data_IF_486511264231
#
_entry.id   IF_486511264231
#
_cell.length_a   1.000
_cell.length_b   1.000
_cell.length_c   1.000
_cell.angle_alpha   90.00
_cell.angle_beta   90.00
_cell.angle_gamma   90.00
#
_symmetry.space_group_name_H-M   'P 1'
#
loop_
_entity.id
_entity.type
_entity.pdbx_description
1 polymer ?
#
# COMPACT_ATOMS: atom_id res chain seq x y z
N UNK A 1 6.94 10.54 -15.33
CA UNK A 1 6.32 9.28 -15.35
C UNK A 1 5.57 9.24 -14.11
N UNK A 2 5.33 9.40 -12.98
CA UNK A 2 4.65 9.17 -11.98
C UNK A 2 3.34 9.81 -11.74
N UNK A 3 3.92 11.38 -12.02
CA UNK A 3 2.30 12.23 -12.84
C UNK A 3 1.64 11.85 -13.79
N UNK A 4 2.11 11.09 -14.59
CA UNK A 4 1.34 10.71 -15.90
C UNK A 4 0.75 9.53 -15.37
N UNK A 5 1.08 8.81 -14.57
CA UNK A 5 0.11 7.11 -14.67
C UNK A 5 -0.72 7.62 -13.23
N UNK A 6 -0.25 8.51 -12.35
CA UNK A 6 -1.32 9.29 -11.86
C UNK A 6 -2.56 9.57 -12.45
N UNK A 7 -2.21 10.35 -13.12
CA UNK A 7 -3.35 11.17 -14.16
C UNK A 7 -4.02 10.09 -15.08
N UNK A 8 -3.53 8.76 -15.80
CA UNK A 8 -3.97 7.82 -16.51
C UNK A 8 -4.66 7.27 -15.76
N UNK A 9 -4.73 6.72 -14.22
CA UNK A 9 -5.32 6.09 -13.51
C UNK A 9 -6.23 6.88 -12.77
N UNK A 10 -6.14 8.05 -12.72
CA UNK A 10 -7.74 8.86 -12.33
C UNK A 10 -8.19 9.07 -13.70
N UNK A 11 -7.99 9.01 -14.82
CA UNK A 11 -8.96 9.36 -15.98
C UNK A 11 -9.47 8.08 -16.00
N UNK A 12 -8.73 6.40 -15.75
CA UNK A 12 -9.68 5.60 -16.10
C UNK A 12 -10.61 5.37 -14.82
N UNK A 13 -10.17 5.82 -13.62
CA UNK A 13 -11.24 5.96 -12.71
C UNK A 13 -12.59 7.20 -12.79
N UNK A 14 -12.00 7.93 -13.72
CA UNK A 14 -13.50 9.08 -13.73
C UNK A 14 -13.86 8.44 -14.95
N UNK A 15 -13.55 7.90 -16.05
CA UNK A 15 -14.73 7.36 -17.16
C UNK A 15 -15.24 6.49 -17.06
N UNK A 16 -15.43 5.60 -16.20
CA UNK A 16 -16.40 4.75 -15.81
C UNK A 16 -17.48 4.96 -15.30
N UNK A 17 -19.26 4.06 -15.52
CA UNK A 17 -20.13 4.24 -14.26
C UNK A 17 -20.08 3.62 -13.38
N UNK A 18 -19.11 2.41 -13.09
CA UNK A 18 -18.49 2.11 -12.11
C UNK A 18 -17.44 2.53 -11.30
N UNK A 19 -16.71 3.21 -11.94
CA UNK A 19 -15.62 3.74 -10.73
C UNK A 19 -15.89 3.91 -9.24
N UNK A 20 -14.30 3.77 -8.21
CA UNK A 20 -14.67 3.83 -6.99
C UNK A 20 -15.24 5.50 -7.03
N UNK A 21 -15.89 5.78 -5.94
CA UNK A 21 -16.14 7.22 -5.63
C UNK A 21 -15.00 7.14 -5.23
N UNK A 22 -14.52 8.90 -5.33
CA UNK A 22 -13.07 9.57 -5.25
C UNK A 22 -12.92 9.33 -3.72
N UNK A 23 -13.93 9.03 -2.81
CA UNK A 23 -13.92 8.50 -1.02
C UNK A 23 -13.03 6.99 -1.07
N UNK A 24 -13.73 5.88 -1.70
CA UNK A 24 -12.83 4.93 -1.80
C UNK A 24 -11.46 4.45 -2.14
N UNK A 25 -11.31 5.47 -2.72
CA UNK A 25 -9.46 5.85 -3.67
C UNK A 25 -9.03 7.08 -2.65
N UNK A 26 -9.51 7.55 -1.82
CA UNK A 26 -8.96 8.32 -0.44
C UNK A 26 -9.11 7.36 1.14
N UNK A 27 -9.78 6.34 0.83
CA UNK A 27 -9.78 5.44 1.92
C UNK A 27 -8.54 4.30 1.99
N UNK A 28 -7.85 3.84 0.33
CA UNK A 28 -6.80 3.37 0.67
C UNK A 28 -5.37 4.53 0.69
N UNK A 29 -5.38 5.51 0.77
CA UNK A 29 -4.13 6.58 1.36
C UNK A 29 -4.12 6.26 3.05
N UNK A 30 -5.10 6.18 3.42
CA UNK A 30 -4.95 5.98 4.86
C UNK A 30 -4.09 5.34 5.58
N UNK A 31 -4.01 3.91 5.25
CA UNK A 31 -2.93 2.96 5.82
C UNK A 31 -1.44 3.19 5.07
N UNK A 32 -1.20 3.57 3.69
CA UNK A 32 -0.47 4.68 2.95
C UNK A 32 0.43 5.46 4.15
N UNK A 33 -0.45 6.21 4.19
CA UNK A 33 0.28 7.54 4.84
C UNK A 33 0.93 7.14 6.51
N UNK A 34 0.16 6.25 7.48
CA UNK A 34 0.06 5.62 8.51
C UNK A 34 1.38 4.77 8.31
N UNK A 35 1.72 3.72 7.18
CA UNK A 35 2.74 2.76 7.03
C UNK A 35 3.82 3.76 6.42
N UNK A 36 3.78 5.16 5.31
CA UNK A 36 4.96 5.66 5.46
C UNK A 36 5.48 6.60 6.69
N UNK A 37 4.50 6.96 7.25
CA UNK A 37 4.92 7.75 9.25
C UNK A 37 5.86 6.43 9.44
N UNK A 38 5.19 5.13 9.81
CA UNK A 38 6.05 4.31 10.27
C UNK A 38 7.38 3.75 10.15
N UNK A 39 7.31 3.51 8.24
CA UNK A 39 8.63 3.28 7.84
C UNK A 39 10.08 4.75 8.65
N UNK A 40 9.50 5.73 7.97
CA UNK A 40 10.46 6.70 8.92
C UNK A 40 10.29 6.95 10.48
N UNK A 41 9.43 6.61 11.10
CA UNK A 41 9.95 6.42 12.36
C UNK A 41 10.84 5.22 12.69
N UNK A 42 10.57 4.19 11.74
CA UNK A 42 11.64 2.80 12.09
C UNK A 42 12.66 3.12 11.90
N UNK A 43 13.04 4.12 10.73
CA UNK A 43 14.22 4.60 9.80
C UNK A 43 15.49 5.34 10.87
N UNK A 44 14.65 6.26 12.28
CA UNK A 44 15.44 6.54 13.46
C UNK A 44 15.41 5.53 14.14
N UNK A 45 14.58 5.21 14.60
CA UNK A 45 14.91 3.90 15.66
C UNK A 45 15.80 2.84 15.16
N UNK A 46 16.23 2.46 13.90
CA UNK A 46 17.25 1.63 13.28
C UNK A 46 18.90 2.62 13.06
N UNK A 47 18.74 3.93 13.08
CA UNK A 47 20.21 4.79 13.21
C UNK A 47 20.22 4.58 11.35
N UNK A 48 19.58 4.81 10.82
CA UNK A 48 19.76 4.54 9.45
C UNK A 48 19.82 6.06 9.24
N UNK A 49 20.85 6.54 8.47
CA UNK A 49 21.19 7.79 7.74
C UNK A 49 20.10 8.48 6.49
N UNK A 50 19.72 9.22 6.44
CA UNK A 50 19.45 9.85 5.48
C UNK A 50 20.33 10.14 4.21
N UNK A 51 20.39 9.26 3.35
CA UNK A 51 21.12 9.24 2.28
C UNK A 51 20.11 9.72 0.69
N UNK A 52 20.55 9.76 -0.10
CA UNK A 52 20.28 9.77 -1.60
C UNK A 52 19.40 8.61 -1.89
N UNK A 53 19.78 7.47 -1.61
CA UNK A 53 18.80 6.44 -1.93
C UNK A 53 17.47 6.34 -0.78
N UNK A 54 17.87 6.23 0.24
CA UNK A 54 17.13 6.50 1.30
C UNK A 54 15.68 7.58 0.85
N UNK A 55 16.16 8.67 -0.02
CA UNK A 55 15.09 9.56 -0.04
C UNK A 55 14.59 9.33 -1.32
N UNK A 56 15.18 8.49 -1.91
CA UNK A 56 14.34 7.44 -3.31
C UNK A 56 13.25 6.57 -2.54
N UNK A 57 13.68 5.83 -1.70
CA UNK A 57 12.94 4.83 -1.12
C UNK A 57 11.42 5.78 -0.75
N UNK A 58 11.14 6.51 0.15
CA UNK A 58 10.07 7.06 -0.01
C UNK A 58 8.83 7.15 -0.43
N UNK A 59 9.44 7.64 -1.61
CA UNK A 59 8.13 7.66 -3.06
C UNK A 59 8.05 6.35 -3.73
N UNK A 60 8.49 5.53 -3.59
CA UNK A 60 8.54 4.19 -3.81
C UNK A 60 7.95 3.14 -3.44
N UNK A 61 8.18 3.59 -2.18
CA UNK A 61 6.75 3.01 -0.62
C UNK A 61 5.77 3.35 -0.94
N UNK A 62 5.72 4.79 -1.76
CA UNK A 62 4.32 5.17 -1.32
C UNK A 62 3.58 5.32 -2.76
N UNK A 63 4.28 4.65 -3.68
CA UNK A 63 3.91 3.88 -4.97
C UNK A 63 3.90 2.31 -5.18
N UNK A 64 4.07 2.00 -4.24
CA UNK A 64 3.62 0.72 -4.09
C UNK A 64 2.68 0.49 -3.57
N UNK A 65 2.73 0.83 -1.96
CA UNK A 65 1.84 0.74 -0.59
C UNK A 65 0.68 1.18 -1.51
N UNK A 66 0.06 1.94 -2.11
CA UNK A 66 -1.11 2.11 -2.48
C UNK A 66 -1.79 1.70 -3.63
N UNK A 67 -0.89 -0.08 -3.92
CA UNK A 67 -1.50 -0.75 -4.83
C UNK A 67 -2.32 -1.98 -3.35
N UNK A 68 -1.78 -1.78 -2.70
CA UNK A 68 -2.48 -3.22 -1.49
C UNK A 68 -3.82 -2.43 -1.27
N UNK A 69 -3.56 -1.08 -0.57
CA UNK A 69 -5.54 -0.68 -0.59
C UNK A 69 -6.02 -0.60 -1.72
N UNK A 70 -5.55 -0.32 -3.03
CA UNK A 70 -6.58 -0.36 -4.38
C UNK A 70 -6.80 -1.79 -4.09
N UNK A 71 -6.17 -2.73 -4.06
CA UNK A 71 -6.84 -4.31 -4.50
C UNK A 71 -7.62 -5.08 -3.19
N UNK A 72 -7.33 -4.42 -2.36
CA UNK A 72 -8.33 -4.60 -0.86
C UNK A 72 -9.91 -3.99 -1.39
N UNK A 73 -10.11 -3.02 -1.68
CA UNK A 73 -11.06 -1.84 -1.86
C UNK A 73 -11.72 -2.44 -3.40
N UNK A 74 -10.78 -2.89 -4.35
CA UNK A 74 -11.37 -3.52 -5.92
C UNK A 74 -12.48 -4.92 -5.29
N UNK A 75 -11.29 -5.72 -4.64
CA UNK A 75 -12.28 -6.91 -4.57
C UNK A 75 -13.61 -6.85 -3.43
N UNK A 76 -13.29 -6.21 -2.72
CA UNK A 76 -14.70 -6.01 -1.60
C UNK A 76 -16.21 -5.19 -2.38
N UNK A 77 -15.43 -4.40 -3.22
CA UNK A 77 -16.96 -4.31 -4.04
C UNK A 77 -17.16 -5.60 -5.32
N UNK A 78 -16.36 -6.21 -5.47
CA UNK A 78 -16.23 -7.44 -6.49
C UNK A 78 -17.13 -8.40 -5.84
N UNK A 79 -17.20 -8.92 -4.63
CA UNK A 79 -17.23 -9.74 -3.35
C UNK A 79 -18.86 -9.35 -2.86
N UNK A 80 -19.38 -7.89 -3.11
CA UNK A 80 -20.42 -7.28 -1.92
C UNK A 80 -20.25 -7.35 -0.84
N UNK A 81 -21.19 -5.89 -0.50
CA UNK A 81 -21.29 -5.63 0.90
C UNK A 81 -21.35 -7.31 2.37
N UNK A 82 -20.73 -7.09 3.17
CA UNK A 82 -21.44 -8.52 4.41
C UNK A 82 -20.18 -9.45 3.74
N UNK A 83 -19.45 -9.39 3.09
CA UNK A 83 -18.57 -10.54 3.13
C UNK A 83 -16.97 -10.30 3.12
N UNK A 84 -17.15 -9.52 4.23
CA UNK A 84 -15.16 -8.61 4.66
C UNK A 84 -14.34 -9.99 5.21
N UNK A 85 -14.89 -10.99 5.49
CA UNK A 85 -13.99 -12.09 5.69
C UNK A 85 -13.39 -13.05 4.63
N UNK A 86 -14.39 -13.53 3.90
CA UNK A 86 -14.37 -14.47 2.65
C UNK A 86 -13.02 -13.00 1.98
N UNK A 87 -13.41 -11.82 1.75
CA UNK A 87 -12.66 -10.49 1.17
C UNK A 87 -11.06 -10.73 1.67
N UNK A 88 -11.05 -11.02 3.00
CA UNK A 88 -9.87 -11.16 3.42
C UNK A 88 -8.73 -12.37 3.35
N UNK A 89 -9.95 -13.39 3.26
CA UNK A 89 -9.11 -14.87 2.95
C UNK A 89 -8.61 -14.62 1.24
N UNK A 90 -9.25 -14.59 0.72
CA UNK A 90 -8.50 -14.51 -1.15
C UNK A 90 -7.95 -13.66 -0.97
N UNK A 91 -8.15 -12.47 -0.67
CA UNK A 91 -6.97 -10.77 -0.96
C UNK A 91 -6.21 -10.82 -0.30
N UNK A 92 -6.37 -11.41 1.34
CA UNK A 92 -4.94 -11.72 1.82
C UNK A 92 -4.10 -12.30 1.26
N UNK A 93 -4.40 -13.42 0.75
CA UNK A 93 -3.35 -14.75 0.05
C UNK A 93 -2.94 -14.04 -0.93
N UNK A 94 -3.82 -13.16 -1.94
CA UNK A 94 -3.16 -12.46 -3.09
C UNK A 94 -2.25 -11.21 -3.05
N UNK A 95 -2.30 -10.54 -1.82
CA UNK A 95 -1.78 -9.44 -1.74
C UNK A 95 -0.29 -10.11 -0.97
N UNK A 96 -0.69 -10.96 0.08
CA UNK A 96 0.71 -11.42 0.82
C UNK A 96 1.59 -11.92 -0.34
N UNK A 97 1.20 -13.12 -1.07
CA UNK A 97 2.19 -13.55 -2.20
C UNK A 97 3.19 -11.82 -3.02
N UNK A 98 2.11 -11.00 -3.16
CA UNK A 98 2.70 -9.93 -4.07
C UNK A 98 3.46 -8.88 -3.03
N UNK A 99 3.03 -8.45 -2.11
CA UNK A 99 4.69 -8.28 -1.06
C UNK A 99 4.92 -8.78 -0.89
N UNK A 100 5.72 -10.28 -0.84
CA UNK A 100 6.74 -11.11 -0.71
C UNK A 100 7.61 -11.07 -1.85
N UNK A 101 6.53 -11.34 -2.75
CA UNK A 101 7.57 -11.35 -3.95
C UNK A 101 8.33 -9.82 -4.14
N UNK A 102 7.35 -8.28 -3.88
CA UNK A 102 8.53 -7.42 -3.99
C UNK A 102 9.58 -6.97 -2.86
N UNK A 103 9.06 -7.65 -1.47
CA UNK A 103 10.08 -7.64 -0.52
C UNK A 103 10.97 -8.17 -0.96
N UNK A 104 11.03 -9.75 -1.27
CA UNK A 104 12.04 -10.20 -2.11
C UNK A 104 13.25 -9.69 -2.97
N UNK A 105 12.05 -8.99 -3.95
CA UNK A 105 12.63 -8.28 -4.90
C UNK A 105 13.28 -6.90 -4.49
N UNK A 106 13.29 -6.24 -3.82
CA UNK A 106 13.97 -4.96 -3.01
C UNK A 106 14.90 -5.99 -1.75
N UNK A 107 14.37 -6.86 -1.30
CA UNK A 107 15.80 -7.02 -0.23
C UNK A 107 16.37 -7.68 -0.72
N UNK A 108 16.62 -8.28 -2.38
CA UNK A 108 18.39 -8.07 -2.82
C UNK A 108 19.05 -7.32 -2.65
N UNK A 109 18.79 -6.19 -2.60
CA UNK A 109 18.89 -4.44 -2.74
C UNK A 109 19.91 -4.33 -1.29
N UNK A 110 19.30 -5.32 0.32
CA UNK A 110 20.06 -5.26 1.20
C UNK A 110 21.68 -5.66 1.17
N UNK A 111 21.43 -7.17 -0.01
CA UNK A 111 22.76 -7.73 -0.38
C UNK A 111 24.06 -6.64 -1.05
N UNK A 112 24.05 -5.68 -1.42
CA UNK A 112 24.57 -4.67 -2.56
C UNK A 112 25.53 -4.55 -1.75
N UNK A 113 26.49 -4.06 -2.17
CA UNK A 113 27.83 -3.78 -1.66
C UNK A 113 27.97 -1.97 -1.56
N UNK A 114 27.43 -1.50 -1.78
CA UNK A 114 27.15 -0.05 -1.51
C UNK A 114 26.23 -0.40 -0.68
N UNK A 115 26.50 0.60 0.58
CA UNK A 115 25.65 0.65 1.99
C UNK A 115 24.46 1.65 1.36
N UNK A 116 24.55 2.72 0.65
CA UNK A 116 23.44 3.34 0.12
C UNK A 116 22.09 2.27 -0.12
N UNK A 117 22.67 1.41 -1.19
CA UNK A 117 21.27 0.35 -1.75
C UNK A 117 21.36 -0.65 -0.53
N UNK A 118 22.24 -1.21 0.21
CA UNK A 118 21.74 -1.98 1.41
C UNK A 118 20.26 -1.53 2.30
N UNK A 119 20.62 -0.53 2.93
CA UNK A 119 20.35 0.63 4.01
C UNK A 119 18.71 1.11 2.59
N UNK A 120 18.68 1.08 2.08
CA UNK A 120 17.39 1.21 1.23
C UNK A 120 16.72 0.02 0.59
N UNK A 121 17.58 -1.21 0.70
CA UNK A 121 16.50 -2.81 0.54
C UNK A 121 15.91 -2.88 1.87
N UNK A 122 16.67 -2.26 2.94
CA UNK A 122 16.10 -2.51 4.59
C UNK A 122 14.79 -1.29 4.45
N UNK A 123 14.77 -0.29 4.26
CA UNK A 123 13.52 0.59 4.25
C UNK A 123 12.35 0.04 3.64
N UNK A 124 12.96 -0.05 1.98
CA UNK A 124 12.19 -0.44 1.15
C UNK A 124 10.69 -1.92 1.38
N UNK A 125 11.70 -3.00 2.05
CA UNK A 125 11.47 -4.26 2.57
C UNK A 125 10.61 -3.60 3.64
N UNK A 126 10.94 -3.41 5.02
CA UNK A 126 9.96 -2.85 6.19
C UNK A 126 8.57 -1.98 5.74
N UNK A 127 8.89 -1.10 4.72
CA UNK A 127 7.70 -0.31 4.30
C UNK A 127 6.77 -0.61 3.84
N UNK A 128 6.97 -1.98 2.94
CA UNK A 128 6.04 -2.67 2.56
C UNK A 128 5.53 -3.68 3.48
N UNK A 129 6.44 -4.40 3.90
CA UNK A 129 5.77 -5.20 5.20
C UNK A 129 5.02 -4.21 5.93
N UNK A 130 5.10 -3.50 6.34
CA UNK A 130 4.06 -2.29 7.15
C UNK A 130 3.00 -2.07 6.65
N UNK A 131 3.07 -1.40 5.48
CA UNK A 131 1.80 -1.03 4.44
C UNK A 131 1.21 -2.71 4.40
N UNK A 132 1.32 -3.49 3.97
CA UNK A 132 0.63 -4.92 3.75
C UNK A 132 0.00 -4.80 5.09
N UNK A 133 0.74 -5.02 5.91
CA UNK A 133 -0.13 -5.43 7.46
C UNK A 133 -1.09 -4.30 8.03
N UNK A 134 -1.02 -2.90 7.42
CA UNK A 134 -2.09 -1.82 7.86
C UNK A 134 -2.62 -1.87 6.72
N UNK A 135 -2.70 -2.28 5.62
CA UNK A 135 -3.81 -2.86 4.86
C UNK A 135 -4.36 -3.81 5.14
N UNK A 136 -3.75 -4.84 5.48
CA UNK A 136 -4.65 -6.17 5.65
C UNK A 136 -5.71 -5.97 7.48
N UNK A 137 -5.04 -5.37 7.83
CA UNK A 137 -5.83 -4.81 9.15
C UNK A 137 -6.53 -3.58 9.43
N UNK A 138 -6.17 -2.52 8.62
CA UNK A 138 -6.75 -1.06 9.13
C UNK A 138 -7.91 -1.13 8.07
N UNK A 139 -7.97 -1.37 6.94
CA UNK A 139 -8.90 -1.32 5.61
C UNK A 139 -10.28 -2.12 6.02
N UNK A 140 -10.39 -3.63 6.35
CA UNK A 140 -11.06 -3.97 7.09
C UNK A 140 -11.90 -3.60 8.40
N UNK A 141 -10.98 -2.79 9.39
CA UNK A 141 -11.72 -2.11 10.36
C UNK A 141 -12.27 -1.06 10.05
N UNK A 142 -11.50 -0.18 9.05
CA UNK A 142 -12.33 0.87 8.01
C UNK A 142 -13.91 0.98 7.08
N UNK A 143 -13.65 -0.42 7.30
CA UNK A 143 -15.10 -0.85 6.03
C UNK A 143 -16.69 -0.99 6.92
N UNK A 144 -16.12 -1.46 8.59
CA UNK A 144 -17.49 -1.55 9.00
C UNK A 144 -17.88 -0.43 9.78
N UNK A 145 -17.29 0.89 9.85
CA UNK A 145 -18.16 2.17 10.19
C UNK A 145 -18.62 2.61 8.70
N UNK A 146 -18.09 2.35 7.49
CA UNK A 146 -18.52 3.09 6.41
C UNK A 146 -19.67 2.35 6.11
N UNK A 147 -19.86 1.11 6.14
CA UNK A 147 -21.36 0.93 5.80
C UNK A 147 -22.63 0.88 6.77
N UNK A 148 -21.96 1.19 7.92
CA UNK A 148 -22.85 2.18 8.98
C UNK A 148 -23.43 3.52 8.56
N UNK A 149 -22.45 4.17 7.50
CA UNK A 149 -23.15 5.27 7.08
C UNK A 149 -23.15 5.50 6.07
N UNK A 150 -23.40 4.46 5.05
CA UNK A 150 -24.36 4.24 3.91
C UNK A 150 -24.03 4.82 2.88
N UNK A 151 -22.59 4.94 2.92
CA UNK A 151 -21.98 5.12 1.68
C UNK A 151 -21.79 3.64 0.67
N UNK A 152 -21.91 3.62 -0.78
CA UNK A 152 -21.74 2.43 -1.73
C UNK A 152 -20.55 2.63 -2.23
N UNK A 153 -19.96 1.68 -1.69
CA UNK A 153 -18.53 1.65 -2.02
C UNK A 153 -18.06 1.23 -3.34
#
# INVERSE_FOLDING_TARGET
>A
AITVLLLADFWWLSGSKAGPGIASSALALVPLIIGTIWTVGCMTLLEIDINIANVIAIPLILGIGIDNGVHVIHRYRLEGEGQIETVLNTVGRSIMLTSLTTIAAFGTFAFGLYRGLSTMGVILGLGIAICFILSTILLPALFRPLEKMGLKL
#
